data_IF_181170904910
#
_entry.id   IF_181170904910
#
_cell.length_a   1.000
_cell.length_b   1.000
_cell.length_c   1.000
_cell.angle_alpha   90.00
_cell.angle_beta   90.00
_cell.angle_gamma   90.00
#
_symmetry.space_group_name_H-M   'P 1'
#
loop_
_entity.id
_entity.type
_entity.pdbx_description
1 polymer ?
#
# COMPACT_ATOMS: atom_id res chain seq x y z
N UNK A 1 -1.70 2.86 -14.24
CA UNK A 1 -1.03 1.89 -14.47
C UNK A 1 -0.87 0.50 -13.52
N UNK A 2 -0.65 -0.98 -13.63
CA UNK A 2 -0.81 -1.62 -12.77
C UNK A 2 -0.35 -1.34 -11.87
N UNK A 3 0.82 -0.92 -11.06
CA UNK A 3 1.50 -0.58 -9.88
C UNK A 3 1.03 0.45 -9.00
N UNK A 4 -0.15 1.17 -9.57
CA UNK A 4 -0.60 1.73 -8.56
C UNK A 4 -1.39 1.52 -7.75
N UNK A 5 -1.83 0.47 -7.89
CA UNK A 5 -3.17 -0.34 -6.88
C UNK A 5 -1.80 -0.87 -5.80
N UNK A 6 -0.98 -1.97 -6.13
CA UNK A 6 0.18 -2.59 -5.80
C UNK A 6 0.72 -1.71 -4.24
N UNK A 7 1.05 -0.32 -5.21
CA UNK A 7 1.80 0.74 -4.33
C UNK A 7 0.86 1.22 -3.09
N UNK A 8 -0.22 1.51 -3.58
CA UNK A 8 -1.39 1.92 -2.31
C UNK A 8 -1.49 0.71 -1.45
N UNK A 9 -1.30 -0.45 -1.93
CA UNK A 9 -1.94 -1.67 -0.97
C UNK A 9 -0.78 -1.73 0.00
N UNK A 10 0.48 -1.51 -0.37
CA UNK A 10 2.28 -1.84 0.07
C UNK A 10 1.50 -0.53 0.93
N UNK A 11 1.91 0.49 1.13
CA UNK A 11 2.14 2.05 1.73
C UNK A 11 0.70 1.78 2.96
N UNK A 12 -0.51 1.49 2.63
CA UNK A 12 -1.44 0.66 3.26
C UNK A 12 -1.09 0.32 4.90
N UNK A 13 -0.30 -0.86 4.60
CA UNK A 13 -0.14 -1.95 5.04
C UNK A 13 1.52 -2.03 6.20
N UNK A 14 2.17 -0.79 5.37
CA UNK A 14 3.32 -0.50 6.49
C UNK A 14 2.63 0.83 7.42
N UNK A 15 1.82 1.20 6.88
CA UNK A 15 1.07 2.47 7.88
C UNK A 15 0.91 1.90 9.19
N UNK A 16 0.02 0.72 8.68
CA UNK A 16 -1.03 0.49 10.11
C UNK A 16 -0.08 -0.63 10.80
N UNK A 17 1.09 -1.27 10.68
CA UNK A 17 1.89 -2.22 11.45
C UNK A 17 3.56 -2.18 10.65
N UNK A 18 4.42 -2.33 12.14
CA UNK A 18 5.59 -2.69 11.41
C UNK A 18 5.46 -4.23 11.45
N UNK A 19 5.96 -4.20 10.39
CA UNK A 19 6.43 -5.92 9.77
C UNK A 19 7.97 -6.28 9.76
N UNK A 20 8.41 -7.42 10.23
CA UNK A 20 9.35 -7.86 10.94
C UNK A 20 10.42 -8.08 10.13
N UNK A 21 9.82 -9.02 8.65
CA UNK A 21 10.20 -9.69 7.47
C UNK A 21 9.38 -9.01 5.64
N UNK A 22 9.66 -9.35 5.36
CA UNK A 22 9.25 -9.48 3.80
C UNK A 22 8.23 -10.60 3.50
N UNK A 23 9.00 -11.47 4.12
CA UNK A 23 7.76 -12.83 3.78
C UNK A 23 6.15 -12.78 4.43
N UNK A 24 6.22 -11.76 5.81
CA UNK A 24 5.26 -11.51 6.31
C UNK A 24 4.40 -10.70 5.56
N UNK A 25 4.94 -9.75 5.09
CA UNK A 25 4.01 -8.75 4.42
C UNK A 25 3.81 -9.16 3.24
N UNK A 26 4.38 -9.84 2.25
CA UNK A 26 3.80 -10.37 0.89
C UNK A 26 2.71 -11.27 1.22
N UNK A 27 2.69 -12.26 2.34
CA UNK A 27 1.40 -13.19 2.69
C UNK A 27 0.54 -12.33 2.78
N UNK A 28 0.44 -10.95 3.91
CA UNK A 28 -0.77 -10.21 3.80
C UNK A 28 -0.97 -9.67 2.57
N UNK A 29 -0.03 -9.34 1.53
CA UNK A 29 -0.56 -8.68 0.59
C UNK A 29 -1.02 -9.81 -0.71
N UNK A 30 -1.06 -11.18 -0.36
CA UNK A 30 -1.04 -11.95 -1.38
C UNK A 30 -0.40 -11.76 -2.41
N UNK A 31 1.42 -11.01 -2.21
CA UNK A 31 1.92 -11.09 -3.40
C UNK A 31 3.12 -12.38 -3.75
N UNK A 32 4.22 -12.67 -4.32
CA UNK A 32 5.17 -13.36 -4.65
C UNK A 32 6.01 -12.28 -3.61
N UNK A 33 7.44 -12.56 -3.16
CA UNK A 33 8.34 -11.89 -2.40
C UNK A 33 9.08 -11.30 -3.88
N UNK A 34 9.31 -11.33 -4.78
CA UNK A 34 9.62 -11.11 -6.07
C UNK A 34 9.03 -9.99 -6.67
N UNK A 35 7.35 -9.52 -6.68
CA UNK A 35 6.85 -8.66 -6.89
C UNK A 35 7.39 -7.79 -5.67
N UNK A 36 6.79 -7.90 -4.35
CA UNK A 36 7.29 -7.10 -3.14
C UNK A 36 7.99 -6.20 -3.59
N UNK A 37 9.48 -7.29 -3.13
CA UNK A 37 10.62 -6.58 -3.74
C UNK A 37 10.94 -5.47 -4.54
N UNK A 38 10.19 -5.79 -5.71
CA UNK A 38 10.14 -4.64 -6.59
C UNK A 38 9.69 -3.67 -6.52
N UNK A 39 8.44 -4.14 -5.73
CA UNK A 39 7.62 -3.33 -5.83
C UNK A 39 8.01 -1.95 -4.47
N UNK A 40 8.86 -2.50 -3.45
CA UNK A 40 9.40 -1.80 -2.40
C UNK A 40 10.81 -1.05 -2.80
N UNK A 41 11.76 -1.44 -3.81
CA UNK A 41 12.50 -1.02 -4.52
C UNK A 41 12.56 0.07 -5.20
N UNK A 42 10.91 0.09 -5.93
CA UNK A 42 10.81 1.19 -6.46
C UNK A 42 9.68 2.75 -5.76
N UNK A 43 8.90 2.12 -4.73
CA UNK A 43 8.78 2.93 -3.78
C UNK A 43 9.91 3.07 -2.88
N UNK A 44 11.31 2.84 -2.95
CA UNK A 44 12.56 3.36 -1.71
C UNK A 44 12.96 4.59 -3.13
N UNK A 45 13.05 4.27 -4.23
CA UNK A 45 13.59 5.19 -4.96
C UNK A 45 12.90 6.31 -5.36
N UNK A 46 11.46 6.33 -4.88
CA UNK A 46 10.53 7.54 -5.05
C UNK A 46 10.96 8.39 -4.05
N UNK A 47 11.32 7.80 -2.51
CA UNK A 47 11.71 8.21 -1.65
C UNK A 47 9.82 8.34 -0.60
N UNK A 48 9.32 7.26 -0.92
CA UNK A 48 7.91 7.18 -0.01
C UNK A 48 8.12 6.31 0.75
N UNK A 49 9.15 5.27 1.19
CA UNK A 49 9.62 4.07 1.92
C UNK A 49 11.11 4.50 2.08
N UNK A 50 11.69 4.20 3.68
CA UNK A 50 12.65 3.76 3.90
C UNK A 50 13.07 2.90 4.99
N UNK A 51 14.21 2.21 4.82
CA UNK A 51 14.59 1.16 5.56
C UNK A 51 14.88 1.86 7.19
N UNK A 52 14.62 1.41 8.18
CA UNK A 52 14.92 2.00 9.38
C UNK A 52 15.05 0.50 10.38
N UNK A 53 16.26 0.96 10.73
CA UNK A 53 16.76 0.05 12.10
C UNK A 53 15.62 0.00 13.09
N UNK A 54 15.49 -1.28 13.39
CA UNK A 54 14.51 -1.75 14.82
C UNK A 54 15.37 -1.70 15.84
N UNK A 55 15.20 -0.84 16.88
CA UNK A 55 16.19 -0.65 17.76
C UNK A 55 16.03 -1.39 18.94
N UNK A 56 15.00 -2.14 19.06
CA UNK A 56 14.42 -3.27 19.70
C UNK A 56 14.90 -4.53 19.44
N UNK A 57 15.16 -4.75 18.90
CA UNK A 57 15.78 -6.27 18.08
C UNK A 57 17.52 -6.30 18.37
N UNK A 58 17.58 -7.52 18.82
CA UNK A 58 18.70 -7.44 19.40
C UNK A 58 20.06 -8.22 18.24
N UNK A 59 18.95 -8.21 17.09
CA UNK A 59 19.55 -8.63 15.90
C UNK A 59 19.86 -6.80 14.60
N UNK A 60 21.09 -6.71 14.87
CA UNK A 60 21.63 -5.77 14.56
C UNK A 60 20.92 -5.48 12.21
N UNK A 61 20.99 -6.66 12.30
CA UNK A 61 20.56 -6.59 10.63
C UNK A 61 18.80 -6.54 10.26
N UNK A 62 18.40 -6.47 11.21
CA UNK A 62 16.43 -6.31 10.89
C UNK A 62 16.49 -5.01 10.57
N UNK A 63 15.87 -4.63 9.45
CA UNK A 63 15.60 -3.12 9.25
C UNK A 63 13.84 -3.46 9.15
N UNK A 64 13.39 -2.50 9.15
CA UNK A 64 11.70 -2.24 8.99
C UNK A 64 11.55 -1.45 7.78
N UNK A 65 10.39 -1.43 6.76
CA UNK A 65 10.41 0.14 6.14
C UNK A 65 9.26 0.38 6.68
N UNK A 66 9.37 1.77 6.82
CA UNK A 66 8.29 2.72 7.04
C UNK A 66 8.32 3.56 6.03
N UNK A 67 7.55 4.60 6.48
CA UNK A 67 7.06 5.85 4.85
C UNK A 67 7.83 6.99 5.45
N UNK A 68 8.21 7.47 4.52
CA UNK A 68 8.32 8.47 5.11
C UNK A 68 7.29 9.63 5.02
N UNK A 69 7.72 10.90 5.34
CA UNK A 69 6.55 12.06 5.38
C UNK A 69 5.75 12.34 3.51
N UNK A 70 6.91 12.26 2.79
CA UNK A 70 6.44 11.98 0.95
C UNK A 70 5.21 10.66 1.05
N UNK A 71 5.86 9.70 1.59
CA UNK A 71 4.91 8.61 1.58
C UNK A 71 3.64 8.67 2.34
N UNK A 72 3.38 9.32 3.35
CA UNK A 72 2.11 9.59 3.84
C UNK A 72 1.58 10.27 2.94
N UNK A 73 2.67 11.30 2.57
CA UNK A 73 1.42 12.15 1.39
C UNK A 73 1.05 10.98 0.12
N UNK A 74 1.64 10.38 -0.18
CA UNK A 74 0.92 10.22 -1.00
C UNK A 74 0.28 9.11 -1.09
N UNK A 75 -0.11 8.75 0.15
CA UNK A 75 -0.50 7.29 0.63
C UNK A 75 -2.34 7.84 0.83
N UNK A 76 -2.13 9.52 1.62
CA UNK A 76 -3.40 10.23 1.60
C UNK A 76 -3.41 10.23 -0.14
N UNK A 77 -3.04 11.15 -1.03
CA UNK A 77 -3.43 11.00 -2.22
C UNK A 77 -4.01 10.33 -2.78
N UNK A 78 -3.60 8.89 -2.96
CA UNK A 78 -4.09 7.76 -3.42
C UNK A 78 -5.46 7.35 -2.83
N UNK A 79 -5.53 7.70 -1.45
CA UNK A 79 -6.72 7.13 -0.66
C UNK A 79 -8.06 7.99 -1.11
N UNK A 80 -7.86 8.95 -1.72
CA UNK A 80 -8.27 10.39 -2.17
C UNK A 80 -9.18 9.60 -3.50
N UNK A 81 -8.08 9.46 -4.47
CA UNK A 81 -8.10 8.83 -6.09
C UNK A 81 -9.42 7.74 -5.65
N UNK A 82 -8.61 6.45 -5.17
CA UNK A 82 -9.77 5.39 -4.98
C UNK A 82 -10.52 5.18 -4.60
N UNK A 83 -10.74 6.20 -3.65
CA UNK A 83 -12.14 6.83 -2.95
C UNK A 83 -13.38 7.38 -4.27
N UNK A 84 -12.50 8.38 -4.59
CA UNK A 84 -13.65 8.85 -5.26
C UNK A 84 -13.71 7.69 -7.02
N UNK A 85 -13.09 6.75 -7.36
CA UNK A 85 -13.40 5.95 -7.98
C UNK A 85 -14.27 5.04 -7.70
N UNK A 86 -14.01 4.69 -6.34
CA UNK A 86 -15.01 3.28 -6.03
C UNK A 86 -16.63 4.42 -5.49
N UNK A 87 -16.77 5.44 -5.53
CA UNK A 87 -18.00 6.37 -5.07
C UNK A 87 -18.56 6.58 -6.58
N UNK A 88 -17.76 7.00 -7.79
CA UNK A 88 -18.46 6.89 -8.83
C UNK A 88 -19.28 5.47 -9.07
N UNK A 89 -18.48 4.34 -9.41
CA UNK A 89 -18.86 2.72 -8.97
C UNK A 89 -20.56 2.81 -8.79
N UNK A 90 -20.19 3.22 -7.23
CA UNK A 90 -21.30 2.86 -6.49
C UNK A 90 -22.12 3.91 -6.97
N UNK A 91 -22.18 4.70 -7.24
CA UNK A 91 -23.63 5.87 -7.95
C UNK A 91 -24.19 5.43 -9.42
N UNK A 92 -22.84 4.53 -10.29
CA UNK A 92 -23.41 3.72 -11.55
C UNK A 92 -24.45 2.29 -11.69
N UNK A 93 -23.71 2.03 -10.15
CA UNK A 93 -24.79 0.45 -10.38
C UNK A 93 -26.03 0.55 -8.82
N UNK A 94 -26.26 1.49 -8.37
CA UNK A 94 -27.32 2.54 -7.83
C UNK A 94 -28.14 2.89 -8.97
N UNK A 95 -27.82 3.55 -9.86
CA UNK A 95 -28.47 4.33 -11.03
C UNK A 95 -29.09 2.78 -11.95
N UNK A 96 -28.50 1.73 -11.84
CA UNK A 96 -29.00 0.62 -12.85
C UNK A 96 -29.72 -0.05 -11.74
N UNK A 97 -29.71 0.29 -10.89
CA UNK A 97 -30.92 -0.84 -9.77
C UNK A 97 -32.35 -0.13 -9.42
N UNK A 98 -32.03 1.17 -9.60
CA UNK A 98 -33.04 1.89 -9.89
C UNK A 98 -34.05 1.69 -11.11
N UNK A 99 -32.87 1.76 -12.31
CA UNK A 99 -33.46 1.28 -13.73
C UNK A 99 -34.59 0.10 -13.83
N UNK A 100 -34.06 -0.87 -13.16
CA UNK A 100 -34.70 -1.53 -13.00
C UNK A 100 -36.00 -2.33 -12.47
N UNK A 101 -35.89 -1.22 -11.18
CA UNK A 101 -37.08 -1.47 -10.07
C UNK A 101 -38.30 -0.75 -11.21
N UNK A 102 -38.32 -0.34 -12.23
CA UNK A 102 -39.63 0.49 -12.58
C UNK A 102 -39.85 -1.10 -13.67
#
# INVERSE_FOLDING_TARGET
MKNKQDHFDILRKIDKKVYLNQRILAQDLGFSLGKLNYCLNALQKKGLVKLKNFKNNPNKFNYIYVLTPKGISEKTNLTLTFMKKKMEEYDELKKEVGNEKK
#
